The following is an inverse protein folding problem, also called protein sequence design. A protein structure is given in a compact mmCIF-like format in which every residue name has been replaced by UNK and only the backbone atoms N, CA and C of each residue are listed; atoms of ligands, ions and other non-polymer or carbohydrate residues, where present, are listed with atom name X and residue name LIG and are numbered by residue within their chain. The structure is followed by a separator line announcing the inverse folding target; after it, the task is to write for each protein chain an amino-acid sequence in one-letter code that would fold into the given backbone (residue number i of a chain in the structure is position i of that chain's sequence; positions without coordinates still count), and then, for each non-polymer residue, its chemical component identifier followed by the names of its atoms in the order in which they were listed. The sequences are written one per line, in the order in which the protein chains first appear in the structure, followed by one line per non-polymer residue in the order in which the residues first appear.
data_IF_643806100235
#
_entry.id   IF_643806100235
#
_cell.length_a   1.000
_cell.length_b   1.000
_cell.length_c   1.000
_cell.angle_alpha   90.00
_cell.angle_beta   90.00
_cell.angle_gamma   90.00
#
_symmetry.space_group_name_H-M   'P 1'
#
loop_
_entity.id
_entity.type
_entity.pdbx_description
1 polymer ?
#
# COMPACT_ATOMS: atom_id res chain seq x y z
N UNK A 1 -20.38 15.44 4.75
CA UNK A 1 -19.90 15.41 6.09
C UNK A 1 -18.58 14.87 5.53
N UNK A 2 -17.61 15.20 6.21
CA UNK A 2 -16.11 14.38 5.54
C UNK A 2 -15.96 13.15 7.09
N UNK A 3 -15.37 12.35 6.62
CA UNK A 3 -14.29 11.46 7.31
C UNK A 3 -13.48 12.34 8.33
N UNK A 4 -14.60 12.49 9.65
CA UNK A 4 -13.83 14.18 10.09
C UNK A 4 -12.54 12.92 11.34
N UNK A 5 -11.19 13.05 11.13
CA UNK A 5 -10.45 13.10 12.07
C UNK A 5 -9.04 12.52 12.03
N UNK A 6 -9.02 12.41 10.64
CA UNK A 6 -7.04 11.55 9.83
C UNK A 6 -6.50 13.42 9.06
N UNK A 7 -5.48 13.59 9.74
CA UNK A 7 -4.54 13.93 8.96
C UNK A 7 -4.69 14.21 7.18
N UNK A 8 -4.32 14.97 6.29
CA UNK A 8 -4.41 14.33 5.12
C UNK A 8 -3.09 13.80 4.43
N UNK A 9 -3.50 12.66 3.59
CA UNK A 9 -1.81 12.40 2.95
C UNK A 9 -1.62 12.45 2.02
N UNK A 10 -0.76 13.74 1.45
CA UNK A 10 -1.11 14.48 0.12
C UNK A 10 0.27 13.47 -0.52
N UNK A 11 0.99 12.40 -0.57
CA UNK A 11 1.45 11.86 -0.83
C UNK A 11 0.79 10.54 -1.77
N UNK A 12 -0.44 10.46 -1.07
CA UNK A 12 -1.31 9.21 -1.60
C UNK A 12 -1.69 9.55 -2.70
N UNK A 13 -2.43 10.77 -3.41
CA UNK A 13 -2.79 10.83 -5.41
C UNK A 13 -1.39 10.71 -5.76
N UNK A 14 -0.01 10.98 -6.05
CA UNK A 14 1.09 11.16 -5.82
C UNK A 14 1.37 9.45 -6.58
N UNK A 15 0.91 8.94 -5.40
CA UNK A 15 1.44 7.35 -5.34
C UNK A 15 0.82 6.62 -6.65
N UNK A 16 -0.74 6.81 -6.31
CA UNK A 16 -1.34 5.74 -7.20
C UNK A 16 -1.19 6.42 -8.52
N UNK A 17 -0.63 7.69 -9.22
CA UNK A 17 -0.50 8.16 -9.95
C UNK A 17 1.25 7.38 -10.71
N UNK A 18 1.84 7.45 -9.56
CA UNK A 18 3.16 6.63 -10.62
C UNK A 18 2.83 5.30 -10.74
N UNK A 19 2.06 4.71 -10.05
CA UNK A 19 1.86 3.47 -10.48
C UNK A 19 0.87 3.30 -11.49
N UNK A 20 -0.04 4.16 -11.63
CA UNK A 20 -0.77 4.36 -12.94
C UNK A 20 -0.22 4.45 -13.96
N UNK A 21 0.72 4.74 -14.26
CA UNK A 21 1.99 5.06 -15.49
C UNK A 21 2.70 3.83 -15.67
N UNK A 22 2.91 2.63 -15.16
CA UNK A 22 3.10 1.93 -15.07
C UNK A 22 2.95 0.68 -15.31
N UNK A 23 0.95 0.29 -15.18
CA UNK A 23 0.40 -0.46 -14.61
C UNK A 23 -1.20 0.15 -14.90
N UNK A 24 -1.93 -1.09 -16.08
CA UNK A 24 -3.45 -0.65 -16.14
C UNK A 24 -3.90 -0.81 -14.52
N UNK A 25 -4.98 -0.03 -14.47
CA UNK A 25 -5.52 0.43 -13.09
C UNK A 25 -6.64 0.65 -13.18
N UNK A 26 -7.53 0.27 -12.26
CA UNK A 26 -8.65 0.90 -11.94
C UNK A 26 -8.59 1.35 -10.34
N UNK A 27 -8.85 2.67 -10.65
CA UNK A 27 -8.37 3.30 -9.29
C UNK A 27 -9.89 3.64 -8.80
N UNK A 28 -9.42 3.42 -7.32
CA UNK A 28 -11.13 3.53 -6.74
C UNK A 28 -10.28 5.07 -5.87
N UNK A 29 -10.78 6.27 -5.76
CA UNK A 29 -10.42 7.38 -4.74
C UNK A 29 -11.31 8.44 -3.65
N UNK A 30 -10.57 9.00 -2.71
CA UNK A 30 -11.63 10.20 -2.31
C UNK A 30 -13.11 9.67 -1.87
N UNK A 31 -14.13 10.50 -2.30
CA UNK A 31 -15.49 9.51 -1.52
C UNK A 31 -15.80 8.63 -2.26
N UNK A 32 -15.51 8.04 -3.49
CA UNK A 32 -15.69 7.07 -4.26
C UNK A 32 -14.74 5.91 -3.14
N UNK A 33 -13.87 5.43 -2.51
CA UNK A 33 -12.86 5.06 -1.93
C UNK A 33 -13.95 4.35 -0.14
N UNK A 34 -15.07 3.26 -0.92
CA UNK A 34 -15.62 2.99 0.24
C UNK A 34 -15.49 1.34 -0.33
N UNK A 35 -16.19 0.42 1.12
CA UNK A 35 -15.67 -0.75 0.55
C UNK A 35 -17.08 -1.18 -0.20
N UNK A 36 -17.83 -0.85 -0.61
CA UNK A 36 -19.16 -1.40 -1.56
C UNK A 36 -18.38 -1.05 -2.59
N UNK A 37 -17.73 0.07 -2.98
CA UNK A 37 -17.36 0.25 -4.66
C UNK A 37 -15.73 -0.94 -4.57
N UNK A 38 -14.97 -0.80 -3.24
CA UNK A 38 -14.30 -1.96 -3.75
C UNK A 38 -14.60 -3.22 -4.12
N UNK A 39 -15.55 -3.71 -3.44
CA UNK A 39 -16.66 -4.99 -3.31
C UNK A 39 -16.72 -5.15 -4.89
N UNK A 40 -17.64 -4.52 -5.39
CA UNK A 40 -18.22 -3.96 -6.48
C UNK A 40 -17.07 -4.32 -7.82
N UNK A 41 -16.13 -3.45 -7.37
CA UNK A 41 -15.07 -3.55 -8.78
C UNK A 41 -14.13 -4.92 -8.34
N UNK A 42 -14.41 -5.28 -7.86
CA UNK A 42 -13.81 -7.24 -7.47
C UNK A 42 -14.71 -8.08 -8.25
N UNK A 43 -16.20 -7.72 -7.97
CA UNK A 43 -16.89 -8.65 -8.83
C UNK A 43 -16.88 -8.62 -10.34
N UNK A 44 -16.47 -7.21 -10.70
CA UNK A 44 -16.87 -6.76 -11.84
C UNK A 44 -15.10 -6.92 -12.54
N UNK A 45 -14.22 -7.15 -12.24
CA UNK A 45 -13.05 -6.94 -12.92
C UNK A 45 -12.00 -7.91 -12.44
N UNK A 46 -10.85 -8.47 -12.82
CA UNK A 46 -10.01 -9.70 -12.84
C UNK A 46 -9.00 -8.69 -12.64
N UNK A 47 -8.53 -8.44 -11.04
CA UNK A 47 -6.85 -8.33 -10.94
C UNK A 47 -6.25 -8.90 -10.08
N UNK A 48 -5.44 -8.85 -9.97
CA UNK A 48 -3.66 -9.89 -10.04
C UNK A 48 -3.11 -9.27 -8.58
N UNK A 49 -3.49 -7.87 -8.18
CA UNK A 49 -3.25 -6.73 -7.42
C UNK A 49 -3.97 -5.95 -7.10
N UNK A 50 -3.81 -6.05 -5.32
CA UNK A 50 -4.87 -4.74 -4.83
C UNK A 50 -3.94 -4.01 -3.84
N UNK A 51 -4.06 -2.56 -4.61
CA UNK A 51 -3.30 -1.42 -3.82
C UNK A 51 -4.04 -0.75 -2.74
N UNK A 52 -4.25 -0.62 -1.51
CA UNK A 52 -4.57 0.15 -0.57
C UNK A 52 -3.69 1.37 -0.20
N UNK A 53 -3.60 2.56 -0.34
CA UNK A 53 -2.88 3.33 0.01
C UNK A 53 -4.18 4.25 0.71
N UNK A 54 -3.94 4.27 2.08
CA UNK A 54 -4.90 5.00 3.61
C UNK A 54 -4.01 4.71 4.54
N UNK A 55 -5.23 5.58 5.83
CA UNK A 55 -4.72 5.16 7.02
C UNK A 55 -5.02 4.04 7.47
N UNK A 56 -4.27 3.29 8.33
CA UNK A 56 -4.43 2.04 9.08
C UNK A 56 -4.25 2.39 10.57
N UNK A 57 -5.00 1.18 11.90
CA UNK A 57 -4.68 1.71 12.98
C UNK A 57 -5.12 0.30 13.74
N UNK A 58 -3.47 -0.29 14.22
CA UNK A 58 -3.52 -1.82 14.65
C UNK A 58 -3.54 -1.22 16.12
N UNK A 59 -4.26 -1.77 17.41
CA UNK A 59 -4.42 -1.59 18.38
C UNK A 59 -4.17 -3.20 19.46
N UNK A 60 -2.83 -3.19 20.14
CA UNK A 60 -2.81 -4.48 20.35
C UNK A 60 -3.83 -4.34 21.41
N UNK A 61 -3.70 -5.82 21.95
CA UNK A 61 -4.77 -5.99 23.02
C UNK A 61 -6.61 -5.82 22.89
N UNK A 62 -6.79 -4.49 21.48
CA UNK A 62 -7.64 -4.23 20.93
C UNK A 62 -8.19 -4.73 20.10
N UNK A 63 -7.71 -5.93 19.35
CA UNK A 63 -7.35 -6.24 18.04
C UNK A 63 -8.87 -5.84 17.24
N UNK A 64 -10.24 -5.92 17.90
CA UNK A 64 -11.22 -5.81 17.25
C UNK A 64 -11.37 -4.28 16.91
N UNK A 65 -10.89 -3.11 17.71
CA UNK A 65 -10.62 -1.90 17.42
C UNK A 65 -9.99 -1.37 16.57
N UNK A 66 -8.96 -2.30 15.78
CA UNK A 66 -7.93 -2.23 14.63
C UNK A 66 -9.08 -1.93 13.51
N UNK A 67 -8.77 -0.66 12.63
CA UNK A 67 -8.92 -0.81 11.46
C UNK A 67 -8.24 -0.14 10.03
N UNK A 68 -8.94 -0.24 8.73
CA UNK A 68 -8.24 0.57 7.56
C UNK A 68 -9.29 1.43 7.54
N UNK A 69 -8.86 2.82 6.90
CA UNK A 69 -9.81 4.04 6.60
C UNK A 69 -10.22 3.89 5.34
N UNK A 70 -11.45 4.01 5.34
CA UNK A 70 -12.15 4.33 4.09
C UNK A 70 -12.94 5.55 4.42
N UNK A 71 -13.76 6.06 2.88
CA UNK A 71 -14.14 7.27 2.73
C UNK A 71 -14.57 7.39 3.66
N UNK A 72 -16.47 6.32 4.37
CA UNK A 72 -17.50 6.24 5.19
C UNK A 72 -17.42 5.39 5.71
N UNK A 73 -16.34 4.87 6.37
CA UNK A 73 -16.48 3.58 6.97
C UNK A 73 -14.51 3.03 7.57
N UNK A 74 -14.82 2.34 8.58
CA UNK A 74 -13.79 1.37 8.74
C UNK A 74 -13.55 0.14 8.98
N UNK A 75 -12.69 -0.27 8.15
CA UNK A 75 -12.81 -1.88 7.68
C UNK A 75 -11.71 -2.25 8.92
N UNK A 76 -12.36 -3.30 9.67
CA UNK A 76 -11.63 -4.17 10.56
C UNK A 76 -11.01 -5.26 10.48
N UNK A 77 -10.31 -5.90 11.34
CA UNK A 77 -9.89 -7.18 10.46
C UNK A 77 -10.26 -8.39 9.99
N UNK A 78 -11.74 -8.50 11.28
CA UNK A 78 -12.74 -10.03 10.56
C UNK A 78 -13.42 -9.44 9.36
N UNK A 79 -13.54 -8.02 9.12
CA UNK A 79 -14.75 -7.72 8.01
C UNK A 79 -13.65 -7.70 6.78
N UNK A 80 -12.15 -7.49 7.13
CA UNK A 80 -11.38 -7.47 5.90
C UNK A 80 -11.15 -9.07 5.72
N UNK A 81 -11.11 -10.34 6.68
CA UNK A 81 -11.20 -11.51 5.89
C UNK A 81 -12.26 -11.85 5.77
N UNK A 82 -13.39 -11.59 5.86
CA UNK A 82 -14.28 -11.71 5.52
C UNK A 82 -14.84 -11.20 4.30
N UNK A 83 -14.48 -10.17 3.22
CA UNK A 83 -14.29 -9.57 2.15
C UNK A 83 -13.47 -10.29 1.43
N UNK A 84 -12.30 -11.19 1.55
CA UNK A 84 -11.28 -11.83 0.38
C UNK A 84 -12.12 -13.86 1.09
N UNK A 85 -12.46 -13.96 1.99
CA UNK A 85 -12.70 -15.48 2.21
C UNK A 85 -14.33 -16.05 1.18
N UNK A 86 -13.48 -17.27 1.19
CA UNK A 86 -14.73 -18.33 0.61
C UNK A 86 -15.25 -17.32 -0.51
N UNK A 87 -14.76 -16.33 -1.09
CA UNK A 87 -15.71 -16.01 -2.34
C UNK A 87 -15.57 -16.20 -3.73
N UNK A 88 -16.84 -17.22 -3.76
CA UNK A 88 -16.95 -17.91 -5.11
C UNK A 88 -17.51 -17.42 -6.21
N UNK A 89 -17.83 -15.85 -6.00
CA UNK A 89 -18.41 -14.55 -6.51
C UNK A 89 -17.61 -13.91 -7.38
N UNK A 90 -16.28 -13.99 -6.81
CA UNK A 90 -15.33 -13.24 -7.31
C UNK A 90 -14.61 -13.73 -8.62
N UNK A 91 -14.33 -13.27 -10.15
CA UNK A 91 -13.78 -13.69 -11.25
C UNK A 91 -12.07 -13.98 -10.82
N UNK A 92 -11.68 -13.18 -9.90
CA UNK A 92 -10.44 -13.38 -9.27
C UNK A 92 -9.85 -13.16 -7.70
N UNK A 93 -9.53 -14.06 -6.89
CA UNK A 93 -8.85 -13.62 -5.66
C UNK A 93 -7.41 -12.80 -5.94
N UNK A 94 -7.13 -11.64 -5.27
CA UNK A 94 -5.90 -10.50 -5.74
C UNK A 94 -4.85 -11.88 -5.35
N UNK A 95 -3.88 -12.05 -6.39
CA UNK A 95 -2.43 -12.81 -5.86
C UNK A 95 -1.65 -12.22 -4.94
N UNK A 96 -1.66 -10.55 -4.82
CA UNK A 96 -1.06 -9.98 -4.11
C UNK A 96 -1.86 -8.21 -3.41
N UNK A 97 -1.75 -8.63 -2.09
CA UNK A 97 -2.72 -7.22 -1.92
C UNK A 97 -1.22 -6.15 -1.33
N UNK A 98 -1.14 -5.21 -1.48
CA UNK A 98 -0.71 -4.15 -0.87
C UNK A 98 -1.28 -3.29 0.13
N UNK A 99 -0.98 -3.30 1.13
CA UNK A 99 -1.31 -2.31 2.44
C UNK A 99 -0.47 -1.06 2.75
N UNK A 100 -0.44 -0.52 1.71
CA UNK A 100 0.08 0.89 2.25
C UNK A 100 -0.59 2.19 2.81
N UNK A 101 0.37 1.63 4.08
CA UNK A 101 -0.50 2.40 5.17
C UNK A 101 0.48 1.68 6.69
N UNK A 102 -0.04 2.51 7.97
CA UNK A 102 0.86 2.26 8.93
C UNK A 102 0.66 1.32 9.65
N UNK A 103 1.62 0.38 10.50
CA UNK A 103 1.07 -1.13 11.09
C UNK A 103 0.46 -2.13 10.41
N UNK A 104 0.65 -2.45 9.43
CA UNK A 104 -0.50 -3.04 8.90
C UNK A 104 0.06 -4.39 8.94
N UNK A 105 1.10 -4.84 9.15
CA UNK A 105 1.65 -6.28 9.58
C UNK A 105 2.09 -6.07 10.75
N UNK A 106 2.00 -5.10 11.94
CA UNK A 106 2.18 -5.31 13.20
C UNK A 106 1.14 -5.83 13.91
N UNK A 107 1.35 -7.03 14.63
CA UNK A 107 0.56 -7.90 15.32
C UNK A 107 0.10 -8.05 16.90
N UNK A 108 -0.22 -8.60 17.49
CA UNK A 108 -0.49 -8.80 18.72
C UNK A 108 -0.99 -10.46 19.17
N UNK A 109 -0.84 -11.35 20.25
CA UNK A 109 -1.57 -12.72 20.35
C UNK A 109 -2.86 -13.00 19.82
N UNK A 110 -3.46 -11.90 20.09
CA UNK A 110 -5.39 -12.35 19.70
C UNK A 110 -5.19 -11.93 18.01
N UNK A 111 -4.20 -11.21 17.23
CA UNK A 111 -4.15 -11.33 15.64
C UNK A 111 -2.76 -11.09 14.78
N UNK A 112 -2.04 -12.14 15.36
CA UNK A 112 -0.49 -12.05 14.60
C UNK A 112 -0.84 -11.49 13.24
N UNK A 113 0.31 -10.96 13.45
CA UNK A 113 0.78 -10.01 12.21
C UNK A 113 -0.60 -9.07 11.35
N UNK A 114 -1.45 -9.02 12.47
CA UNK A 114 -2.61 -7.73 11.97
C UNK A 114 -3.35 -8.16 10.71
N UNK A 115 -3.00 -7.42 9.89
CA UNK A 115 -3.65 -7.07 8.65
C UNK A 115 -3.60 -8.01 7.73
N UNK A 116 -2.12 -7.72 7.35
CA UNK A 116 -1.52 -9.11 6.48
C UNK A 116 -2.10 -10.36 7.13
N UNK A 117 -2.09 -10.88 8.34
CA UNK A 117 -2.57 -11.91 8.86
C UNK A 117 -3.82 -12.23 8.26
N UNK A 118 -4.68 -11.51 8.84
CA UNK A 118 -6.10 -11.67 8.17
C UNK A 118 -6.46 -11.60 6.81
N UNK A 119 -5.58 -11.00 6.17
CA UNK A 119 -5.60 -11.29 4.26
C UNK A 119 -5.20 -12.54 4.56
N UNK A 120 -3.95 -13.14 4.68
CA UNK A 120 -3.38 -14.59 4.26
C UNK A 120 -4.36 -15.61 5.18
N UNK A 121 -5.25 -15.43 5.85
CA UNK A 121 -6.36 -16.14 6.22
C UNK A 121 -7.57 -16.41 5.41
N UNK A 122 -7.49 -15.30 4.71
CA UNK A 122 -8.65 -15.07 3.77
C UNK A 122 -7.90 -15.88 2.21
N UNK A 123 -7.03 -16.29 2.43
CA UNK A 123 -6.76 -17.15 0.88
C UNK A 123 -5.63 -16.43 0.22
N UNK A 124 -5.35 -14.80 0.44
CA UNK A 124 -4.66 -14.06 -0.69
C UNK A 124 -3.09 -14.49 -0.07
N UNK A 125 -2.05 -14.98 -1.68
CA UNK A 125 -0.91 -15.59 -1.78
C UNK A 125 0.05 -14.73 -1.09
N UNK A 126 0.38 -13.78 -1.23
CA UNK A 126 0.52 -12.62 -0.72
C UNK A 126 0.37 -11.45 -0.09
N UNK A 127 1.00 -10.55 1.16
CA UNK A 127 0.80 -9.07 1.50
C UNK A 127 1.80 -8.46 1.84
N UNK A 128 2.05 -7.19 1.15
CA UNK A 128 2.92 -6.52 1.11
C UNK A 128 2.51 -5.20 2.21
N UNK A 129 3.00 -5.01 3.48
CA UNK A 129 2.46 -4.54 4.60
C UNK A 129 3.59 -3.97 5.52
N UNK A 130 3.26 -2.75 6.32
CA UNK A 130 4.28 -2.40 7.42
C UNK A 130 4.15 -2.43 8.36
N UNK A 131 5.43 -3.15 8.90
CA UNK A 131 5.69 -3.40 10.48
C UNK A 131 5.41 -2.46 11.76
N UNK A 132 5.87 -0.73 11.24
CA UNK A 132 5.41 0.32 11.88
C UNK A 132 5.54 1.96 11.07
N UNK A 133 4.89 2.68 11.58
CA UNK A 133 4.56 3.83 11.05
C UNK A 133 5.61 3.98 9.68
N UNK A 134 4.78 4.47 8.56
CA UNK A 134 5.77 5.20 7.41
C UNK A 134 5.50 6.52 7.01
N UNK A 135 6.62 7.23 6.55
CA UNK A 135 6.72 8.09 5.67
C UNK A 135 5.86 8.34 4.77
N UNK A 136 4.93 9.21 4.92
CA UNK A 136 3.77 9.28 3.33
C UNK A 136 4.51 9.93 2.08
N UNK A 137 5.75 10.28 2.08
CA UNK A 137 6.57 10.91 0.88
C UNK A 137 7.17 9.48 0.59
N UNK A 138 8.28 8.77 1.22
CA UNK A 138 8.85 7.73 1.08
C UNK A 138 8.04 7.00 0.94
N UNK A 139 7.44 6.34 1.69
CA UNK A 139 6.26 5.33 0.83
C UNK A 139 5.98 5.33 -0.51
N UNK A 140 5.31 6.82 -0.90
CA UNK A 140 5.11 7.01 -2.77
C UNK A 140 6.87 6.63 -3.27
N UNK A 141 8.08 7.05 -3.17
CA UNK A 141 8.81 6.61 -3.61
C UNK A 141 9.07 5.06 -3.56
N UNK A 142 9.05 4.49 -2.31
CA UNK A 142 9.25 3.02 -2.53
C UNK A 142 8.39 2.49 -3.32
N UNK A 143 6.99 2.48 -3.48
CA UNK A 143 5.73 1.64 -4.08
C UNK A 143 6.19 2.11 -5.29
N UNK A 144 6.78 3.38 -6.18
CA UNK A 144 6.89 3.51 -7.24
C UNK A 144 7.74 2.56 -8.01
N UNK A 145 9.11 2.51 -6.78
CA UNK A 145 10.20 1.74 -7.72
C UNK A 145 9.63 0.06 -7.42
N UNK A 146 8.96 -0.19 -6.45
CA UNK A 146 8.25 -1.54 -6.45
C UNK A 146 7.89 -2.22 -7.41
N UNK A 147 6.90 -1.09 -7.61
CA UNK A 147 5.83 -1.55 -9.16
C UNK A 147 6.90 -1.57 -10.15
N UNK A 148 8.02 -0.70 -10.46
CA UNK A 148 8.88 -0.76 -11.45
C UNK A 148 9.63 -2.17 -11.55
N UNK A 149 10.25 -2.35 -10.77
CA UNK A 149 11.02 -3.67 -10.44
C UNK A 149 10.00 -5.08 -10.55
N UNK A 150 8.55 -4.80 -9.99
CA UNK A 150 7.91 -5.89 -10.06
C UNK A 150 7.56 -6.32 -11.66
N UNK A 151 7.58 -5.75 -12.44
CA UNK A 151 7.49 -5.97 -14.27
C UNK A 151 8.49 -6.59 -14.52
N UNK A 152 9.52 -7.05 -14.15
CA UNK A 152 10.25 -7.72 -14.45
C UNK A 152 10.99 -8.92 -13.71
N UNK A 153 11.35 -8.39 -12.26
CA UNK A 153 11.34 -9.48 -11.33
C UNK A 153 11.02 -10.82 -11.12
N UNK A 154 11.50 -12.04 -10.93
CA UNK A 154 11.35 -13.21 -10.62
C UNK A 154 10.52 -13.58 -9.38
N UNK A 155 10.49 -13.09 -8.68
CA UNK A 155 9.65 -13.04 -7.52
C UNK A 155 9.06 -11.57 -6.89
N UNK A 156 8.33 -11.56 -6.42
CA UNK A 156 7.56 -10.24 -5.57
C UNK A 156 8.17 -9.81 -4.53
N UNK A 157 9.15 -10.78 -3.60
CA UNK A 157 10.44 -10.39 -3.01
C UNK A 157 11.54 -9.84 -3.39
N UNK A 158 11.67 -9.95 -4.64
CA UNK A 158 13.01 -9.83 -5.50
C UNK A 158 12.93 -7.86 -5.82
N UNK A 159 11.53 -7.82 -6.34
CA UNK A 159 11.46 -6.67 -6.38
C UNK A 159 11.07 -5.65 -5.51
N UNK A 160 10.53 -6.10 -4.17
CA UNK A 160 10.66 -5.18 -2.80
C UNK A 160 12.47 -5.37 -2.36
N UNK A 161 12.85 -6.14 -2.57
CA UNK A 161 14.45 -5.65 -2.03
C UNK A 161 15.02 -4.91 -2.99
N UNK A 162 15.10 -5.11 -4.13
CA UNK A 162 15.54 -4.66 -5.36
C UNK A 162 15.22 -2.88 -5.22
N UNK A 163 13.92 -2.33 -4.98
CA UNK A 163 12.92 -1.18 -4.63
C UNK A 163 14.01 -1.01 -2.95
N UNK A 164 14.39 -1.47 -1.75
CA UNK A 164 14.69 -1.08 -1.02
C UNK A 164 16.15 -1.07 -0.84
N UNK A 165 17.29 -1.51 -2.00
CA UNK A 165 18.94 -1.20 -2.27
C UNK A 165 18.80 0.07 -3.17
N UNK A 166 17.61 0.17 -4.22
CA UNK A 166 17.77 1.49 -4.76
C UNK A 166 17.57 2.64 -3.87
N UNK A 167 16.74 2.40 -2.81
CA UNK A 167 16.91 3.66 -1.88
C UNK A 167 18.06 3.24 -0.94
N UNK A 168 18.24 2.59 -0.41
CA UNK A 168 19.59 2.04 0.41
C UNK A 168 20.54 3.43 -0.23
N UNK A 169 20.77 2.64 -1.60
CA UNK A 169 21.87 3.31 -2.40
C UNK A 169 21.68 4.90 -3.09
N UNK A 170 20.80 5.70 -2.69
CA UNK A 170 20.65 7.04 -2.75
C UNK A 170 20.03 6.86 -4.66
N UNK A 171 19.48 5.80 -5.03
CA UNK A 171 18.84 6.18 -6.48
C UNK A 171 17.37 6.73 -6.40
N UNK A 172 17.27 6.73 -5.58
CA UNK A 172 15.23 6.89 -5.39
C UNK A 172 15.75 8.62 -4.38
N UNK A 173 15.61 9.58 -4.74
CA UNK A 173 15.43 10.87 -3.68
C UNK A 173 14.44 11.80 -4.61
N UNK A 174 14.62 12.93 -3.64
CA UNK A 174 13.60 14.40 -4.31
C UNK A 174 14.56 15.53 -4.57
N UNK A 175 14.98 15.66 -5.58
CA UNK A 175 14.93 17.22 -5.79
C UNK A 175 14.21 17.83 -6.71
N UNK A 176 14.21 19.47 -6.74
CA UNK A 176 13.68 20.47 -7.49
C UNK A 176 12.47 20.50 -7.51
N UNK A 177 11.48 19.67 -6.60
CA UNK A 177 10.36 19.53 -6.58
C UNK A 177 9.81 18.30 -7.35
N UNK A 178 10.76 17.10 -7.94
CA UNK A 178 10.40 16.01 -8.62
C UNK A 178 11.32 14.77 -7.95
N UNK A 179 10.24 13.57 -7.76
CA UNK A 179 10.82 12.47 -7.70
C UNK A 179 11.82 11.92 -8.73
N UNK A 180 12.68 11.36 -8.31
CA UNK A 180 13.68 10.58 -8.88
C UNK A 180 13.90 9.60 -8.68
N UNK A 181 13.74 8.30 -9.79
CA UNK A 181 13.56 6.94 -9.33
C UNK A 181 13.75 6.11 -10.47
N UNK A 182 14.29 4.80 -10.30
CA UNK A 182 13.81 3.87 -12.03
C UNK A 182 13.19 4.30 -13.04
N UNK A 183 12.08 4.82 -13.18
CA UNK A 183 10.81 4.91 -13.97
C UNK A 183 11.40 6.15 -15.28
N UNK A 184 10.44 5.69 -16.00
CA UNK A 184 10.88 6.22 -17.42
C UNK A 184 10.95 7.96 -17.46
N UNK A 185 9.90 8.33 -16.39
CA UNK A 185 10.16 9.69 -16.19
C UNK A 185 9.75 10.22 -14.48
N UNK A 186 10.85 11.43 -14.25
CA UNK A 186 10.85 12.22 -13.44
C UNK A 186 9.07 12.76 -13.21
N UNK A 187 8.85 12.31 -12.10
CA UNK A 187 7.56 12.87 -11.23
C UNK A 187 7.11 14.36 -10.64
N UNK A 188 6.88 15.47 -11.09
CA UNK A 188 6.55 16.53 -10.23
C UNK A 188 5.77 16.37 -9.27
N UNK A 189 6.21 16.34 -7.61
CA UNK A 189 4.98 16.33 -6.66
C UNK A 189 3.94 17.43 -6.72
N UNK A 190 3.05 16.71 -5.98
CA UNK A 190 2.09 17.77 -6.08
C UNK A 190 2.26 18.98 -5.23
N UNK A 191 1.45 20.02 -5.45
CA UNK A 191 1.48 21.40 -4.56
C UNK A 191 2.03 21.17 -3.42
N UNK A 192 1.18 20.13 -2.43
CA UNK A 192 1.40 20.42 -1.04
C UNK A 192 2.71 19.63 -0.49
N UNK A 193 3.46 19.37 -1.65
CA UNK A 193 5.05 18.55 -1.20
C UNK A 193 5.89 19.41 -1.91
N UNK A 194 5.68 20.62 -2.77
CA UNK A 194 6.30 21.17 -3.14
C UNK A 194 7.30 22.02 -2.66
N UNK A 195 7.60 22.00 -1.29
CA UNK A 195 8.23 23.04 -0.90
C UNK A 195 9.52 21.70 -0.28
N UNK A 196 9.92 20.67 -0.63
CA UNK A 196 10.78 19.44 -0.39
C UNK A 196 11.71 20.15 -1.39
N UNK A 197 12.51 20.98 -1.15
CA UNK A 197 13.68 21.43 -2.19
C UNK A 197 14.91 19.95 -2.59
N UNK A 198 14.98 19.82 -1.42
CA UNK A 198 15.69 18.42 -1.64
C UNK A 198 15.75 16.90 -0.76
N UNK A 199 15.27 16.04 -0.66
CA UNK A 199 15.36 14.75 -0.19
C UNK A 199 15.80 13.95 0.05
N UNK A 200 16.49 13.05 1.11
CA UNK A 200 17.72 12.28 0.85
C UNK A 200 16.27 11.13 1.42
N UNK A 201 15.95 10.13 0.41
CA UNK A 201 15.03 8.75 1.06
C UNK A 201 16.15 7.65 1.39
N UNK A 202 17.52 8.08 1.42
CA UNK A 202 18.15 6.19 1.33
C UNK A 202 17.95 5.80 3.29
N UNK A 203 17.73 6.94 3.96
CA UNK A 203 17.76 6.66 5.25
C UNK A 203 16.65 5.49 5.52
N UNK A 204 16.74 4.16 6.35
CA UNK A 204 15.99 3.00 6.08
C UNK A 204 14.46 3.66 6.88
N UNK A 205 14.33 4.27 7.59
CA UNK A 205 13.41 4.95 7.74
C UNK A 205 12.15 5.08 7.01
N UNK A 206 12.59 5.52 5.62
CA UNK A 206 11.24 5.21 4.46
C UNK A 206 10.86 4.11 3.92
N UNK A 207 11.90 2.95 3.86
CA UNK A 207 11.69 2.07 3.24
C UNK A 207 11.68 0.76 4.00
N UNK A 208 12.41 0.66 5.18
CA UNK A 208 12.62 -0.84 5.78
C UNK A 208 11.28 -1.09 6.63
N UNK A 209 10.51 -0.83 6.60
CA UNK A 209 9.11 -0.79 7.44
C UNK A 209 8.43 -1.78 6.94
N UNK A 210 8.56 -1.97 5.34
CA UNK A 210 7.73 -2.92 4.88
C UNK A 210 8.41 -4.18 4.27
N UNK A 211 7.34 -5.06 4.49
CA UNK A 211 7.84 -6.90 4.25
C UNK A 211 6.70 -7.66 3.38
N UNK A 212 7.00 -8.64 2.97
CA UNK A 212 6.12 -8.87 2.31
C UNK A 212 6.08 -10.64 2.62
N UNK A 213 5.15 -10.61 3.26
CA UNK A 213 4.47 -11.75 3.95
C UNK A 213 3.42 -12.99 3.40
N UNK A 214 4.03 -14.34 3.17
CA UNK A 214 3.01 -15.54 2.18
C UNK A 214 3.78 -16.05 1.15
N UNK A 215 3.42 -16.67 0.25
CA UNK A 215 4.14 -16.87 -0.90
C UNK A 215 4.57 -16.27 -2.02
N UNK A 216 6.10 -16.07 -2.01
CA UNK A 216 7.18 -15.15 -2.63
C UNK A 216 6.69 -15.48 -4.43
N UNK A 217 6.31 -16.69 -4.35
CA UNK A 217 5.63 -17.01 -6.21
C UNK A 217 5.08 -16.20 -6.56
#
# INVERSE_FOLDING_TARGET
ETAQAQSPLPAVPFELDLIKQQWQTTAISDQQFTIQNLLNTQQQERFGILHLATHASFQPGEANRSYIQFADNKLGLSELQQAFANRTDLPQLPELIVLSACRTAFGSPEAELGFAGAALQAKVKTVLASLWSVNDTGTAGLMAEFYQQLKTAPIKAEALRQAQIAMLKGEIFIKDGKLHWSGKNMQALPSDLQGLEAYDLSHPYYWSAFTLIGNPW
#
